data_IF_303584314141
#
_entry.id   IF_303584314141
#
_cell.length_a   1.000
_cell.length_b   1.000
_cell.length_c   1.000
_cell.angle_alpha   90.00
_cell.angle_beta   90.00
_cell.angle_gamma   90.00
#
_symmetry.space_group_name_H-M   'P 1'
#
loop_
_entity.id
_entity.type
_entity.pdbx_description
1 polymer ?
#
# COMPACT_ATOMS: atom_id res chain seq x y z
N UNK A 1 -21.53 -5.67 -11.83
CA UNK A 1 -20.02 -6.54 -11.48
C UNK A 1 -18.91 -5.61 -10.63
N UNK A 2 -18.29 -5.97 -9.33
CA UNK A 2 -17.22 -5.37 -9.17
C UNK A 2 -16.60 -5.84 -9.37
N UNK A 3 -15.31 -4.96 -9.61
CA UNK A 3 -14.16 -4.94 -10.29
C UNK A 3 -13.25 -6.63 -9.27
N UNK A 4 -12.54 -6.88 -9.71
CA UNK A 4 -11.78 -7.78 -9.68
C UNK A 4 -10.65 -7.36 -8.49
N UNK A 5 -10.01 -6.30 -9.07
CA UNK A 5 -9.09 -5.35 -8.20
C UNK A 5 -9.57 -3.54 -7.96
N UNK A 6 -9.48 -2.92 -7.02
CA UNK A 6 -9.27 -1.63 -6.93
C UNK A 6 -8.38 -1.20 -6.58
N UNK A 7 -8.47 0.51 -6.84
CA UNK A 7 -7.32 1.33 -6.37
C UNK A 7 -7.84 1.75 -5.27
N UNK A 8 -7.16 1.87 -4.45
CA UNK A 8 -7.68 2.19 -3.07
C UNK A 8 -7.18 3.37 -1.96
N UNK A 9 -7.46 4.63 -2.12
CA UNK A 9 -7.32 5.79 -1.12
C UNK A 9 -7.06 5.11 0.29
N UNK A 10 -5.25 5.19 0.71
CA UNK A 10 -5.06 4.67 1.74
C UNK A 10 -6.17 5.31 2.98
N UNK A 11 -6.24 6.46 3.02
CA UNK A 11 -6.52 7.76 4.10
C UNK A 11 -8.16 7.05 3.89
N UNK A 12 -8.73 6.79 5.32
CA UNK A 12 -9.90 5.67 5.75
C UNK A 12 -10.44 7.33 6.61
N UNK A 13 -11.87 8.30 6.01
CA UNK A 13 -12.61 8.87 6.72
C UNK A 13 -13.23 7.59 7.75
N UNK A 14 -13.41 8.04 9.39
CA UNK A 14 -14.52 7.85 9.91
C UNK A 14 -15.37 8.79 10.51
N UNK A 15 -16.57 8.41 9.97
CA UNK A 15 -17.77 9.81 10.39
C UNK A 15 -18.56 8.78 10.83
N UNK A 16 -19.45 9.69 11.90
CA UNK A 16 -20.55 10.03 12.45
C UNK A 16 -21.61 9.86 11.88
N UNK A 17 -22.27 8.43 12.21
CA UNK A 17 -23.77 7.59 11.79
C UNK A 17 -24.65 7.84 12.40
N UNK A 18 -24.98 8.75 13.32
CA UNK A 18 -26.81 9.01 13.59
C UNK A 18 -26.17 10.14 15.06
N UNK A 19 -27.87 10.34 15.20
CA UNK A 19 -27.98 11.44 16.19
C UNK A 19 -27.37 11.50 17.59
N UNK A 20 -26.89 12.52 18.44
CA UNK A 20 -26.56 12.68 19.72
C UNK A 20 -27.52 11.92 20.70
N UNK A 21 -26.91 11.40 21.75
CA UNK A 21 -28.06 10.98 22.65
C UNK A 21 -28.68 11.80 23.38
N UNK A 22 -30.09 11.76 23.45
CA UNK A 22 -31.03 12.44 24.97
C UNK A 22 -30.25 12.38 26.07
N UNK A 23 -30.26 13.79 26.31
CA UNK A 23 -28.84 13.99 27.82
C UNK A 23 -29.39 13.72 28.93
N UNK A 24 -30.25 11.76 29.15
CA UNK A 24 -30.39 11.05 30.53
C UNK A 24 -29.69 10.07 30.97
N UNK A 25 -28.89 10.06 30.46
CA UNK A 25 -27.69 9.01 30.95
C UNK A 25 -26.16 9.53 30.88
N UNK A 26 -25.68 10.55 31.97
CA UNK A 26 -24.70 11.17 31.81
C UNK A 26 -24.37 10.84 33.47
N UNK A 27 -25.01 10.22 34.27
CA UNK A 27 -24.04 9.46 35.72
C UNK A 27 -23.66 8.25 35.53
N UNK A 28 -22.00 8.22 35.52
CA UNK A 28 -21.59 6.92 36.21
C UNK A 28 -20.97 5.73 35.13
N UNK A 29 -21.10 5.95 33.90
CA UNK A 29 -20.74 5.11 32.86
C UNK A 29 -19.13 4.59 33.02
N UNK A 30 -18.98 3.26 33.21
CA UNK A 30 -17.23 3.09 32.51
C UNK A 30 -17.14 3.49 30.90
N UNK A 31 -15.75 3.88 31.23
CA UNK A 31 -14.95 3.86 30.14
C UNK A 31 -14.69 3.13 28.81
N UNK A 32 -15.61 3.41 27.68
CA UNK A 32 -15.71 2.34 26.83
C UNK A 32 -13.97 2.34 26.36
N UNK A 33 -13.51 0.92 25.51
CA UNK A 33 -12.11 1.34 25.33
C UNK A 33 -12.25 1.91 23.96
N UNK A 34 -10.98 2.52 23.32
CA UNK A 34 -11.20 2.40 21.49
C UNK A 34 -11.20 1.45 20.68
N UNK A 35 -10.54 0.25 21.13
CA UNK A 35 -10.92 -0.49 20.28
C UNK A 35 -12.42 -1.59 20.20
N UNK A 36 -13.21 -1.14 21.77
CA UNK A 36 -14.44 -1.55 21.50
C UNK A 36 -15.25 -0.75 20.35
N UNK A 37 -15.21 0.68 20.55
CA UNK A 37 -15.95 1.76 19.66
C UNK A 37 -15.18 1.32 18.02
N UNK A 38 -13.79 1.01 17.78
CA UNK A 38 -13.79 0.71 16.29
C UNK A 38 -13.83 -0.88 16.00
N UNK A 39 -14.35 -1.80 16.99
CA UNK A 39 -14.77 -2.98 16.47
C UNK A 39 -16.20 -2.93 16.28
N UNK A 40 -17.20 -1.61 16.88
CA UNK A 40 -18.56 -1.81 16.44
C UNK A 40 -18.87 -1.06 15.12
N UNK A 41 -17.46 -0.41 14.74
CA UNK A 41 -18.01 0.62 13.14
C UNK A 41 -18.70 -0.05 12.64
N UNK A 42 -19.35 0.64 11.49
CA UNK A 42 -19.69 -0.33 10.16
C UNK A 42 -19.31 0.11 9.08
N UNK A 43 -18.22 -0.57 8.40
CA UNK A 43 -17.93 -0.33 7.13
C UNK A 43 -18.73 0.45 6.10
N UNK A 44 -18.23 1.13 5.00
CA UNK A 44 -18.79 2.05 3.53
C UNK A 44 -18.26 1.40 2.75
N UNK A 45 -17.84 0.48 1.65
CA UNK A 45 -16.46 1.01 1.16
C UNK A 45 -17.37 0.80 -0.50
N UNK A 46 -16.88 2.41 -1.02
CA UNK A 46 -17.46 2.93 -2.13
C UNK A 46 -16.46 2.24 -3.21
N UNK A 47 -16.90 1.39 -4.11
CA UNK A 47 -16.01 0.51 -4.81
C UNK A 47 -16.23 1.31 -6.40
N UNK A 48 -15.24 1.37 -7.26
CA UNK A 48 -15.06 2.11 -8.53
C UNK A 48 -14.59 1.13 -9.25
N UNK A 49 -14.47 1.19 -10.62
CA UNK A 49 -13.89 0.61 -11.66
C UNK A 49 -12.50 1.48 -11.92
N UNK A 50 -11.51 0.16 -12.34
CA UNK A 50 -10.18 0.89 -12.36
C UNK A 50 -10.63 1.34 -13.43
N UNK A 51 -9.62 3.03 -13.92
CA UNK A 51 -8.39 4.02 -13.13
C UNK A 51 -9.22 4.58 -12.14
N UNK A 52 -10.92 4.61 -12.12
CA UNK A 52 -11.12 5.22 -10.53
C UNK A 52 -10.89 5.24 -9.40
N UNK A 53 -10.90 5.82 -8.36
CA UNK A 53 -10.60 5.32 -7.32
C UNK A 53 -11.72 5.10 -6.42
N UNK A 54 -11.20 3.50 -5.60
CA UNK A 54 -12.54 3.17 -4.64
C UNK A 54 -11.90 3.81 -3.49
N UNK A 55 -12.75 4.03 -2.38
CA UNK A 55 -12.73 4.79 -1.18
C UNK A 55 -13.34 3.15 -0.21
N UNK A 56 -12.75 3.64 1.11
CA UNK A 56 -13.20 3.36 2.42
C UNK A 56 -13.69 4.07 3.56
N UNK A 57 -14.86 3.97 3.85
CA UNK A 57 -15.44 5.37 5.30
C UNK A 57 -15.71 4.19 6.15
N UNK A 58 -15.90 4.77 7.16
CA UNK A 58 -16.21 4.05 8.63
C UNK A 58 -17.03 4.70 9.47
N UNK A 59 -18.46 4.41 9.72
CA UNK A 59 -19.19 4.80 10.51
C UNK A 59 -19.78 4.49 12.11
N UNK A 60 -18.99 5.49 12.98
CA UNK A 60 -19.39 5.54 13.93
C UNK A 60 -20.68 4.70 14.42
N UNK A 61 -20.82 3.68 15.47
CA UNK A 61 -22.18 3.43 16.27
C UNK A 61 -22.05 3.82 17.64
N UNK A 62 -21.12 4.20 17.62
CA UNK A 62 -21.00 4.90 19.85
C UNK A 62 -19.71 6.17 19.32
N UNK A 63 -20.21 6.95 20.09
CA UNK A 63 -19.28 8.24 20.76
C UNK A 63 -17.89 7.81 21.09
N UNK A 64 -17.07 8.93 20.82
CA UNK A 64 -15.71 8.95 21.15
C UNK A 64 -14.63 8.14 20.09
N UNK A 65 -13.69 7.62 20.76
CA UNK A 65 -12.71 7.23 19.13
C UNK A 65 -11.93 7.93 18.70
N UNK A 66 -11.17 7.30 17.57
CA UNK A 66 -10.64 8.20 16.64
C UNK A 66 -10.71 8.37 15.64
N UNK A 67 -10.10 9.58 14.71
CA UNK A 67 -10.97 10.78 13.69
C UNK A 67 -11.09 10.02 12.05
N UNK A 68 -9.85 8.64 12.11
CA UNK A 68 -9.98 7.92 11.07
C UNK A 68 -8.80 7.25 10.78
N UNK A 69 -8.39 6.51 9.78
CA UNK A 69 -7.21 5.86 9.87
C UNK A 69 -6.29 5.81 8.58
N UNK A 70 -5.38 5.12 8.45
CA UNK A 70 -4.19 4.90 6.85
C UNK A 70 -3.85 3.60 6.75
N UNK A 71 -4.40 3.28 5.77
CA UNK A 71 -4.29 1.39 5.54
C UNK A 71 -2.67 1.55 5.19
N UNK A 72 -2.26 0.07 5.59
CA UNK A 72 -0.88 -0.22 5.51
C UNK A 72 -0.86 -1.30 4.37
N UNK A 73 -1.82 -2.35 4.30
CA UNK A 73 -1.41 -3.29 3.50
C UNK A 73 -2.92 -3.88 3.41
N UNK A 74 -3.05 -4.86 2.42
CA UNK A 74 -4.01 -5.72 1.95
C UNK A 74 -3.53 -7.27 1.63
N UNK A 75 -4.79 -8.25 2.10
CA UNK A 75 -4.27 -9.02 0.95
C UNK A 75 -5.69 -10.11 0.95
N UNK A 76 -6.07 -10.28 -0.43
CA UNK A 76 -7.20 -10.99 -0.96
C UNK A 76 -8.53 -9.92 -0.22
N UNK A 77 -9.30 -10.43 0.92
CA UNK A 77 -10.20 -9.69 0.73
C UNK A 77 -10.02 -9.13 2.06
N UNK A 78 -8.43 -8.88 3.01
CA UNK A 78 -8.53 -8.33 4.11
C UNK A 78 -7.63 -7.11 3.72
N UNK A 79 -8.18 -5.69 4.55
CA UNK A 79 -7.32 -4.63 4.51
C UNK A 79 -6.86 -4.13 5.61
N UNK A 80 -6.08 -3.81 5.96
CA UNK A 80 -4.95 -3.67 7.73
C UNK A 80 -5.12 -2.26 7.30
N UNK A 81 -5.05 -1.08 8.34
CA UNK A 81 -4.90 0.07 8.93
C UNK A 81 -4.59 0.62 10.39
N UNK A 82 -3.68 1.28 9.97
CA UNK A 82 -3.44 1.96 11.69
C UNK A 82 -4.78 2.55 11.77
N UNK A 83 -5.63 2.59 13.01
CA UNK A 83 -6.27 3.66 13.26
C UNK A 83 -6.10 4.77 14.39
N UNK A 84 -6.32 5.87 13.83
CA UNK A 84 -6.06 7.08 14.59
C UNK A 84 -4.66 7.63 14.57
N UNK A 85 -4.01 8.17 15.24
CA UNK A 85 -2.26 8.27 15.59
C UNK A 85 -1.22 7.13 15.79
N UNK A 86 -2.48 6.01 15.82
CA UNK A 86 -1.62 4.84 16.24
C UNK A 86 -0.48 5.01 15.19
N UNK A 87 0.69 4.70 15.93
CA UNK A 87 1.67 4.11 14.79
C UNK A 87 3.37 3.21 15.84
N UNK A 88 3.46 2.26 15.47
CA UNK A 88 4.20 1.67 16.26
C UNK A 88 5.81 2.16 16.25
N UNK A 89 6.59 2.37 17.61
CA UNK A 89 7.68 2.96 17.46
C UNK A 89 7.97 4.42 17.16
N UNK A 90 6.74 5.15 16.85
CA UNK A 90 6.69 6.92 16.82
C UNK A 90 7.06 7.49 17.78
N UNK A 91 7.56 8.99 18.00
CA UNK A 91 8.26 9.59 18.54
C UNK A 91 7.04 10.24 19.86
N UNK A 92 5.83 10.38 19.07
CA UNK A 92 4.87 11.07 19.65
C UNK A 92 4.41 10.39 20.90
N UNK A 93 3.84 11.54 21.66
CA UNK A 93 3.17 11.08 22.89
C UNK A 93 1.70 10.11 22.91
N UNK A 94 1.36 9.92 24.23
CA UNK A 94 0.42 8.80 24.09
C UNK A 94 -0.49 8.35 22.69
N UNK A 95 -0.31 7.85 21.28
CA UNK A 95 -0.78 7.51 20.23
C UNK A 95 -2.48 6.55 20.10
N UNK A 96 -3.17 7.76 20.22
CA UNK A 96 -4.49 6.76 20.44
C UNK A 96 -4.93 6.35 18.76
N UNK A 97 -5.33 5.04 19.23
CA UNK A 97 -5.84 4.13 17.84
C UNK A 97 -5.22 2.94 18.30
N UNK A 98 -5.28 1.94 17.19
CA UNK A 98 -4.68 1.04 17.51
C UNK A 98 -4.54 -0.03 16.08
N UNK A 99 -4.23 -1.12 15.65
CA UNK A 99 -4.70 -1.77 14.23
C UNK A 99 -6.26 -2.20 14.38
N UNK A 100 -6.53 -1.99 13.17
CA UNK A 100 -7.77 -2.65 12.29
C UNK A 100 -8.17 -3.07 11.28
N UNK A 101 -8.57 -4.66 11.39
CA UNK A 101 -8.36 -4.78 10.34
C UNK A 101 -10.13 -5.32 9.45
N UNK A 102 -9.69 -4.52 8.40
CA UNK A 102 -11.80 -4.75 7.70
C UNK A 102 -11.38 -6.23 6.73
N UNK A 103 -12.10 -6.94 6.82
CA UNK A 103 -12.47 -8.34 6.45
C UNK A 103 -13.58 -8.13 5.48
N UNK A 104 -13.55 -7.71 4.17
CA UNK A 104 -14.65 -7.33 2.84
C UNK A 104 -15.48 -8.59 2.77
N UNK A 105 -14.84 -10.14 3.22
CA UNK A 105 -15.95 -10.99 2.99
C UNK A 105 -16.94 -11.24 3.93
N UNK A 106 -16.76 -11.11 4.76
CA UNK A 106 -18.13 -11.37 6.14
C UNK A 106 -18.47 -10.09 6.27
N UNK A 107 -18.09 -8.65 6.08
CA UNK A 107 -17.95 -6.92 6.54
C UNK A 107 -18.35 -7.02 7.82
N UNK A 108 -16.93 -7.56 8.03
CA UNK A 108 -16.79 -7.29 9.51
C UNK A 108 -15.54 -6.84 9.91
N UNK A 109 -15.45 -6.10 11.23
CA UNK A 109 -14.23 -5.50 11.88
C UNK A 109 -13.80 -6.00 12.75
N UNK A 110 -12.27 -6.22 12.99
CA UNK A 110 -11.78 -6.79 14.18
C UNK A 110 -10.30 -5.81 14.51
N UNK A 111 -10.42 -5.00 15.97
CA UNK A 111 -9.72 -4.25 16.32
C UNK A 111 -8.83 -4.89 16.91
N UNK A 112 -7.60 -4.77 17.14
CA UNK A 112 -6.33 -5.67 17.37
C UNK A 112 -5.70 -4.53 18.20
N UNK A 113 -5.30 -5.05 19.45
CA UNK A 113 -4.38 -3.76 20.16
C UNK A 113 -3.39 -3.76 19.99
N UNK A 114 -2.97 -2.31 20.58
CA UNK A 114 -1.21 -1.91 20.34
C UNK A 114 -0.42 -2.75 20.86
N UNK A 115 0.90 -2.73 20.39
CA UNK A 115 1.76 -3.54 20.54
C UNK A 115 2.28 -2.88 22.63
N UNK A 116 2.40 -4.74 22.61
CA UNK A 116 3.28 -4.76 24.22
C UNK A 116 4.46 -3.65 25.03
N UNK A 117 5.00 -3.64 23.97
CA UNK A 117 6.55 -2.81 23.80
C UNK A 117 6.75 -1.76 22.89
N UNK A 118 5.96 -1.70 22.83
CA UNK A 118 6.49 -0.06 21.87
C UNK A 118 7.71 1.20 22.18
N UNK A 119 7.94 0.94 22.64
CA UNK A 119 9.06 2.46 23.56
C UNK A 119 10.43 1.89 22.78
N UNK A 120 10.69 0.33 23.23
CA UNK A 120 12.15 -0.52 23.13
C UNK A 120 12.65 -0.19 21.57
N UNK A 121 11.52 -0.04 20.78
CA UNK A 121 11.94 -0.28 18.98
C UNK A 121 11.63 0.97 18.79
N UNK A 122 11.63 1.22 17.18
CA UNK A 122 11.29 2.38 16.31
C UNK A 122 10.87 1.89 15.21
N UNK A 123 9.92 2.76 14.68
CA UNK A 123 9.02 2.24 13.63
C UNK A 123 9.92 2.53 12.45
N UNK A 124 9.84 1.39 11.45
CA UNK A 124 10.51 1.13 9.73
C UNK A 124 9.83 1.82 9.18
N UNK A 125 8.98 2.57 9.20
CA UNK A 125 7.45 3.12 8.32
C UNK A 125 6.36 2.06 8.44
N UNK A 126 5.54 1.91 7.31
CA UNK A 126 4.37 1.16 7.23
C UNK A 126 4.66 0.06 7.36
N UNK A 127 4.96 -1.08 8.70
CA UNK A 127 5.70 -1.86 8.65
C UNK A 127 4.54 -3.03 9.53
N UNK A 128 3.43 -2.59 9.13
CA UNK A 128 2.10 -3.64 9.16
C UNK A 128 1.86 -4.36 7.65
N UNK A 129 2.43 -5.88 7.68
CA UNK A 129 1.80 -6.59 6.84
C UNK A 129 0.53 -7.11 7.29
N UNK A 130 -0.09 -8.22 6.01
CA UNK A 130 -1.16 -8.64 6.31
C UNK A 130 -1.34 -10.01 5.37
N UNK A 131 -1.50 -11.06 5.90
CA UNK A 131 -1.25 -12.13 5.38
C UNK A 131 -3.00 -13.14 5.55
N UNK A 132 -3.72 -13.60 4.31
CA UNK A 132 -4.86 -14.12 4.38
C UNK A 132 -4.34 -15.57 4.22
N UNK A 133 -4.88 -16.39 5.25
CA UNK A 133 -4.92 -17.71 5.38
C UNK A 133 -6.11 -18.05 5.22
N UNK A 134 -6.86 -18.04 3.96
CA UNK A 134 -8.39 -18.13 4.15
C UNK A 134 -8.79 -18.79 5.02
N UNK A 135 -10.88 -18.59 4.22
CA UNK A 135 -11.83 -18.82 5.74
C UNK A 135 -11.68 -17.36 6.63
N UNK A 136 -11.38 -16.41 6.29
CA UNK A 136 -11.35 -15.58 7.10
C UNK A 136 -10.44 -15.69 8.88
N UNK A 137 -9.70 -16.23 8.25
CA UNK A 137 -8.34 -16.62 8.92
C UNK A 137 -7.02 -15.36 8.39
N UNK A 138 -6.45 -14.87 9.56
CA UNK A 138 -5.07 -14.05 9.07
C UNK A 138 -4.25 -14.24 10.15
N UNK A 139 -2.80 -13.71 9.52
CA UNK A 139 -2.05 -13.56 9.86
C UNK A 139 -1.68 -11.72 9.59
N UNK A 140 -1.56 -10.84 10.95
CA UNK A 140 -1.11 -9.37 11.06
C UNK A 140 0.31 -9.26 11.36
N UNK A 141 1.06 -8.85 10.98
CA UNK A 141 2.57 -9.11 11.09
C UNK A 141 3.00 -7.16 11.35
N UNK A 142 3.75 -6.80 12.16
CA UNK A 142 4.62 -5.68 12.42
C UNK A 142 5.82 -5.83 12.85
N UNK A 143 6.73 -4.97 11.76
CA UNK A 143 8.24 -5.30 12.23
C UNK A 143 9.00 -3.90 12.28
N UNK A 144 9.50 -4.23 13.69
CA UNK A 144 9.85 -2.99 13.97
C UNK A 144 11.83 -3.32 14.17
N UNK A 145 12.87 -2.13 14.14
CA UNK A 145 14.13 -2.14 14.73
C UNK A 145 14.66 -1.90 16.41
N UNK A 146 15.40 -2.20 16.98
CA UNK A 146 15.57 -1.82 17.94
C UNK A 146 16.38 -0.21 17.70
N UNK A 147 15.85 0.59 19.18
CA UNK A 147 16.64 1.50 19.43
C UNK A 147 18.31 1.43 20.16
N UNK A 148 17.99 0.39 20.38
CA UNK A 148 19.54 0.10 21.24
C UNK A 148 20.40 -0.66 20.30
N UNK A 149 22.03 -0.28 20.24
CA UNK A 149 22.99 -1.27 19.37
C UNK A 149 22.97 -2.50 20.61
N UNK A 150 22.32 -3.41 19.97
CA UNK A 150 22.35 -5.04 20.69
C UNK A 150 21.51 -5.55 20.23
N UNK A 151 22.21 -6.72 20.51
CA UNK A 151 21.16 -7.74 20.05
C UNK A 151 19.67 -8.50 21.12
N UNK A 152 18.75 -8.46 20.62
CA UNK A 152 18.12 -8.12 19.09
C UNK A 152 18.41 -6.89 18.67
N UNK A 153 18.39 -6.93 17.32
CA UNK A 153 18.65 -5.67 16.28
C UNK A 153 17.41 -5.36 15.84
N UNK A 154 16.10 -6.34 16.12
CA UNK A 154 14.65 -5.94 15.84
C UNK A 154 13.55 -6.94 16.20
N UNK A 155 12.72 -6.52 16.37
CA UNK A 155 11.42 -7.26 16.62
C UNK A 155 10.59 -7.47 15.55
N UNK A 156 9.84 -8.41 15.53
CA UNK A 156 8.66 -8.92 14.50
C UNK A 156 7.28 -9.60 15.94
N UNK A 157 6.22 -8.66 15.42
CA UNK A 157 5.50 -9.14 16.30
C UNK A 157 3.99 -9.65 15.44
N UNK A 158 3.41 -10.93 15.76
CA UNK A 158 2.68 -11.56 14.91
C UNK A 158 0.88 -11.64 15.54
N UNK A 159 -0.17 -11.10 15.01
CA UNK A 159 -1.38 -11.40 15.41
C UNK A 159 -2.11 -12.84 14.54
N UNK A 160 -2.27 -13.65 15.29
CA UNK A 160 -3.14 -14.83 14.16
C UNK A 160 -4.94 -14.52 14.67
N UNK A 161 -5.35 -14.62 13.60
CA UNK A 161 -6.44 -14.84 13.95
C UNK A 161 -7.24 -16.09 13.07
N UNK A 162 -8.50 -16.61 13.98
CA UNK A 162 -9.05 -16.37 15.15
C UNK A 162 -7.86 -16.11 16.18
N UNK A 163 -7.47 -15.33 17.46
CA UNK A 163 -6.94 -15.42 18.73
C UNK A 163 -7.60 -15.68 19.74
N UNK A 164 -7.64 -17.30 20.74
CA UNK A 164 -7.90 -17.16 21.95
C UNK A 164 -7.34 -16.42 22.81
N UNK A 165 -5.99 -16.34 22.92
CA UNK A 165 -5.45 -16.09 24.04
C UNK A 165 -5.16 -14.67 23.86
N UNK A 166 -6.06 -13.44 22.70
CA UNK A 166 -6.13 -12.03 22.80
C UNK A 166 -4.25 -11.36 23.04
N UNK A 167 -3.57 -12.15 22.62
CA UNK A 167 -2.28 -11.77 22.60
C UNK A 167 -0.83 -11.95 21.41
N UNK A 168 -0.20 -10.57 21.41
CA UNK A 168 0.77 -10.92 20.43
C UNK A 168 1.80 -11.71 20.72
N UNK A 169 2.25 -12.21 19.43
CA UNK A 169 3.22 -13.47 20.10
C UNK A 169 4.68 -12.37 19.43
N UNK A 170 5.58 -12.17 19.71
CA UNK A 170 7.01 -11.64 19.83
C UNK A 170 8.19 -12.28 19.66
N UNK A 171 8.59 -12.03 18.45
CA UNK A 171 9.64 -13.00 18.03
C UNK A 171 11.04 -11.98 18.07
N UNK A 172 11.91 -12.52 18.78
CA UNK A 172 13.33 -11.53 18.78
C UNK A 172 14.03 -11.70 17.40
N UNK A 173 14.25 -11.05 16.51
CA UNK A 173 14.60 -11.11 15.26
C UNK A 173 16.01 -10.47 14.64
N UNK A 174 16.96 -11.16 14.02
CA UNK A 174 18.11 -10.37 13.42
C UNK A 174 18.11 -9.98 11.97
N UNK A 175 17.66 -8.83 11.49
CA UNK A 175 17.54 -8.04 10.27
C UNK A 175 18.83 -8.25 9.38
N UNK A 176 18.42 -8.25 8.04
CA UNK A 176 19.64 -7.97 7.57
C UNK A 176 20.92 -6.47 7.82
N UNK A 177 21.95 -6.34 7.83
CA UNK A 177 22.48 -5.28 7.75
C UNK A 177 21.97 -4.09 6.55
N UNK A 178 21.66 -4.32 5.19
CA UNK A 178 20.99 -3.28 4.55
C UNK A 178 19.67 -2.37 5.14
N UNK A 179 18.73 -2.91 6.22
CA UNK A 179 17.89 -2.59 7.09
C UNK A 179 17.85 -1.94 8.01
N UNK A 180 18.88 -1.78 8.31
CA UNK A 180 19.95 -1.47 10.08
C UNK A 180 20.30 -0.09 9.97
N UNK A 181 20.63 -0.02 8.53
CA UNK A 181 21.10 1.68 7.49
C UNK A 181 19.86 2.60 8.19
N UNK A 182 20.25 3.58 9.02
CA UNK A 182 19.16 4.45 9.11
C UNK A 182 18.32 4.90 7.96
N UNK A 183 18.86 4.82 6.81
CA UNK A 183 17.93 4.83 5.64
C UNK A 183 17.04 4.24 5.00
N UNK A 184 16.67 3.01 5.79
CA UNK A 184 15.45 1.81 5.67
C UNK A 184 14.07 2.85 5.87
N UNK A 185 13.17 2.68 5.29
CA UNK A 185 12.09 3.27 5.59
C UNK A 185 10.70 2.11 4.52
N UNK A 186 10.35 1.28 5.25
CA UNK A 186 9.36 0.88 4.96
C UNK A 186 8.01 1.66 4.10
N UNK A 187 8.37 1.75 2.68
CA UNK A 187 7.25 3.02 1.88
C UNK A 187 5.82 2.32 1.65
N UNK A 188 6.01 0.77 1.56
CA UNK A 188 5.10 -0.22 1.07
C UNK A 188 5.15 -1.58 1.81
N UNK A 189 3.93 -2.98 2.10
CA UNK A 189 3.78 -4.10 2.08
C UNK A 189 3.24 -4.71 1.75
N UNK A 190 3.14 -6.01 1.21
CA UNK A 190 2.30 -6.81 0.20
C UNK A 190 2.44 -8.28 1.07
N UNK A 191 1.53 -9.06 0.42
CA UNK A 191 1.86 -10.66 0.72
C UNK A 191 2.18 -11.17 -0.73
N UNK A 192 3.04 -12.39 -0.62
CA UNK A 192 3.67 -12.98 -1.28
C UNK A 192 3.79 -14.55 -1.16
N UNK A 193 3.17 -15.36 -2.16
CA UNK A 193 2.78 -16.74 -1.76
C UNK A 193 1.50 -16.75 -0.70
N UNK A 194 1.79 -17.83 -0.16
CA UNK A 194 0.80 -18.57 0.93
C UNK A 194 1.13 -18.10 2.54
N UNK A 195 2.64 -17.74 2.12
CA UNK A 195 3.53 -17.88 3.76
C UNK A 195 4.26 -16.53 3.58
N UNK A 196 4.41 -16.01 3.14
CA UNK A 196 5.50 -14.76 3.30
C UNK A 196 5.33 -13.10 3.25
N UNK A 197 5.68 -11.78 3.45
CA UNK A 197 5.20 -10.88 3.23
C UNK A 197 6.69 -9.97 2.83
N UNK A 198 6.28 -9.01 2.27
CA UNK A 198 7.38 -8.14 1.32
C UNK A 198 7.43 -6.81 2.67
N UNK A 199 8.56 -6.42 2.90
CA UNK A 199 8.49 -4.81 3.32
C UNK A 199 9.02 -3.73 2.50
N UNK A 200 8.64 -3.35 1.47
CA UNK A 200 9.82 -2.88 0.34
C UNK A 200 10.21 -1.02 1.15
N UNK A 201 11.09 -1.21 1.23
CA UNK A 201 12.12 0.65 0.64
C UNK A 201 12.06 0.79 -1.03
N UNK A 202 11.24 1.56 -1.38
CA UNK A 202 11.45 1.75 -2.61
C UNK A 202 12.41 2.70 -3.21
N UNK A 203 13.59 3.04 -2.20
CA UNK A 203 14.86 3.42 -2.68
C UNK A 203 16.00 2.61 -2.37
N UNK A 204 15.80 1.13 -1.71
CA UNK A 204 16.86 0.45 -1.40
C UNK A 204 16.58 -1.23 -1.95
N UNK A 205 15.22 -1.66 -1.87
CA UNK A 205 15.11 -2.65 -2.00
C UNK A 205 13.70 -3.63 -1.05
N UNK A 206 13.71 -4.61 -1.66
CA UNK A 206 12.59 -5.25 -0.29
C UNK A 206 13.07 -6.33 0.28
N UNK A 207 13.08 -6.55 1.50
CA UNK A 207 12.74 -7.47 2.59
C UNK A 207 11.28 -8.23 2.80
N UNK A 208 12.25 -9.96 2.25
CA UNK A 208 11.01 -10.99 2.54
C UNK A 208 11.46 -12.00 3.60
N UNK A 209 9.61 -12.35 4.71
CA UNK A 209 9.69 -12.85 5.60
C UNK A 209 8.84 -14.00 5.34
N UNK A 210 9.00 -15.33 5.61
CA UNK A 210 8.23 -16.14 5.72
C UNK A 210 7.20 -16.19 7.35
N UNK A 211 5.97 -15.40 7.27
CA UNK A 211 5.31 -15.69 8.87
C UNK A 211 4.95 -17.21 9.13
N UNK A 212 4.85 -18.14 8.14
CA UNK A 212 4.68 -19.24 9.18
C UNK A 212 5.89 -20.21 9.51
N UNK A 213 7.49 -19.88 9.52
CA UNK A 213 8.15 -20.32 9.81
C UNK A 213 8.45 -20.03 11.61
N UNK A 214 8.44 -21.33 12.23
CA UNK A 214 8.84 -21.11 13.86
C UNK A 214 10.19 -20.20 14.03
N UNK A 215 11.20 -20.17 13.35
CA UNK A 215 11.78 -18.95 12.91
C UNK A 215 11.74 -18.18 12.17
N UNK A 216 11.67 -16.70 12.03
CA UNK A 216 10.91 -16.40 11.08
C UNK A 216 12.70 -15.60 9.92
N UNK A 217 13.02 -15.83 9.04
CA UNK A 217 14.02 -15.63 8.08
C UNK A 217 13.51 -14.70 7.16
N UNK A 218 14.74 -13.69 7.30
CA UNK A 218 14.69 -12.72 6.22
C UNK A 218 15.60 -12.75 5.29
N UNK A 219 15.05 -12.26 4.11
CA UNK A 219 15.82 -11.77 2.74
C UNK A 219 15.51 -10.91 2.22
N UNK A 220 16.65 -10.41 1.88
CA UNK A 220 17.01 -8.90 1.25
C UNK A 220 17.40 -9.15 0.11
N UNK A 221 16.30 -8.20 -0.88
CA UNK A 221 16.63 -8.60 -2.22
C UNK A 221 17.14 -6.55 -2.94
N UNK A 222 17.79 -6.23 -3.32
CA UNK A 222 18.13 -4.98 -3.62
C UNK A 222 17.46 -4.94 -4.92
N UNK A 223 17.04 -3.40 -4.89
CA UNK A 223 16.54 -2.66 -6.32
C UNK A 223 17.47 -3.21 -7.41
N UNK A 224 16.87 -3.38 -8.65
CA UNK A 224 17.46 -3.72 -10.07
C UNK A 224 18.91 -2.64 -9.82
N UNK A 225 19.69 -3.44 -10.44
CA UNK A 225 21.49 -2.90 -10.74
C UNK A 225 20.98 -1.19 -10.85
N UNK A 226 21.73 -0.28 -10.65
CA UNK A 226 21.69 1.18 -10.93
C UNK A 226 20.08 1.66 -10.05
N UNK A 227 19.18 1.64 -9.85
CA UNK A 227 18.11 1.80 -9.29
C UNK A 227 18.13 2.06 -7.50
N UNK A 228 18.94 1.83 -7.02
CA UNK A 228 19.11 1.76 -5.48
C UNK A 228 19.63 3.73 -5.44
N UNK A 229 18.56 3.93 -4.05
CA UNK A 229 19.25 5.38 -4.21
C UNK A 229 20.07 5.67 -2.59
N UNK A 230 20.91 6.12 -2.40
CA UNK A 230 21.67 6.77 -1.39
C UNK A 230 21.08 8.28 -0.63
N UNK A 231 20.47 8.21 0.54
CA UNK A 231 19.27 9.10 1.18
C UNK A 231 20.62 9.62 2.33
N UNK A 232 21.72 9.01 2.81
CA UNK A 232 22.22 9.55 3.75
C UNK A 232 22.30 11.10 3.84
N UNK A 233 22.83 11.41 2.96
CA UNK A 233 23.59 13.04 2.53
C UNK A 233 22.48 13.89 2.31
N UNK A 234 20.95 13.46 2.07
CA UNK A 234 20.14 14.03 1.52
C UNK A 234 18.87 14.32 2.27
N UNK A 235 17.30 15.19 2.14
CA UNK A 235 16.18 14.77 2.36
C UNK A 235 15.83 13.57 2.01
N UNK A 236 15.38 12.27 2.26
CA UNK A 236 14.66 11.06 1.63
C UNK A 236 13.36 11.47 1.01
N UNK A 237 13.54 11.49 -0.41
CA UNK A 237 11.97 11.89 -1.16
C UNK A 237 11.10 11.16 -0.83
N UNK A 238 9.97 11.41 -1.50
CA UNK A 238 8.97 10.79 -1.34
C UNK A 238 8.97 8.92 -2.52
N UNK A 239 9.35 8.53 -2.34
CA UNK A 239 9.47 7.68 -3.27
C UNK A 239 8.10 6.90 -4.44
N UNK A 240 6.96 7.09 -3.66
CA UNK A 240 5.89 6.31 -3.72
C UNK A 240 4.99 7.52 -4.67
N UNK A 241 5.80 8.52 -4.99
CA UNK A 241 5.55 9.56 -6.08
C UNK A 241 6.29 9.46 -7.40
N UNK A 242 7.13 8.04 -7.46
CA UNK A 242 7.56 8.09 -8.47
C UNK A 242 7.99 6.43 -8.55
N UNK A 243 8.05 5.72 -7.77
CA UNK A 243 8.10 4.05 -7.67
C UNK A 243 7.21 3.50 -6.83
N UNK A 244 6.70 2.19 -7.45
CA UNK A 244 6.02 1.40 -6.60
C UNK A 244 6.46 -0.42 -6.90
N UNK A 245 6.18 -1.16 -5.71
CA UNK A 245 6.34 -2.64 -6.05
C UNK A 245 5.02 -3.30 -5.19
N UNK A 246 4.95 -4.39 -6.30
CA UNK A 246 3.93 -5.54 -5.52
C UNK A 246 4.33 -6.81 -6.18
N UNK A 247 3.29 -8.00 -5.65
CA UNK A 247 3.16 -9.14 -6.59
C UNK A 247 1.99 -8.90 -7.36
N UNK A 248 2.30 -9.31 -9.06
CA UNK A 248 1.42 -9.49 -9.88
C UNK A 248 1.71 -10.57 -10.35
N UNK A 249 0.34 -11.47 -10.08
CA UNK A 249 0.23 -13.15 -10.86
C UNK A 249 1.35 -13.52 -10.19
N UNK A 250 1.70 -13.66 -9.14
CA UNK A 250 3.13 -14.66 -8.51
C UNK A 250 4.18 -14.08 -8.58
N UNK A 251 4.31 -13.26 -8.91
CA UNK A 251 5.70 -12.76 -9.38
C UNK A 251 6.00 -11.23 -8.48
N UNK A 252 7.15 -10.55 -8.28
CA UNK A 252 7.17 -9.57 -8.04
C UNK A 252 7.47 -8.86 -8.75
N UNK A 253 7.02 -7.40 -9.17
CA UNK A 253 7.30 -6.33 -10.13
C UNK A 253 7.72 -5.31 -9.38
N UNK A 254 8.57 -4.38 -9.96
CA UNK A 254 8.98 -3.14 -9.46
C UNK A 254 8.37 -1.94 -11.10
N UNK A 255 8.01 -0.93 -10.02
CA UNK A 255 8.12 0.17 -11.29
C UNK A 255 8.57 1.24 -10.78
N UNK A 256 9.40 1.86 -11.75
CA UNK A 256 10.04 3.48 -11.47
C UNK A 256 9.81 4.52 -12.88
N UNK A 257 9.61 5.56 -12.46
CA UNK A 257 9.47 7.30 -13.10
C UNK A 257 10.94 7.64 -13.28
N UNK A 258 11.91 7.10 -14.50
CA UNK A 258 12.83 7.44 -14.18
C UNK A 258 13.54 9.08 -14.44
N UNK A 259 14.18 9.76 -14.11
CA UNK A 259 14.18 11.39 -14.08
C UNK A 259 13.33 11.80 -13.06
N UNK A 260 12.17 11.05 -12.29
CA UNK A 260 11.56 11.72 -11.36
C UNK A 260 11.76 13.24 -11.00
N UNK A 261 13.07 12.97 -9.86
CA UNK A 261 13.83 13.75 -9.20
C UNK A 261 15.13 14.28 -9.35
N UNK A 262 15.26 14.49 -10.88
CA UNK A 262 16.65 14.22 -11.33
C UNK A 262 16.57 15.89 -12.17
N UNK A 263 16.07 16.65 -12.04
CA UNK A 263 15.78 17.89 -12.22
C UNK A 263 16.20 18.04 -13.49
N UNK A 264 15.38 17.12 -14.30
CA UNK A 264 15.13 17.00 -16.04
C UNK A 264 14.03 17.37 -16.94
N UNK A 265 13.71 17.60 -18.12
CA UNK A 265 12.20 17.94 -18.29
C UNK A 265 11.39 16.68 -18.17
N UNK A 266 10.27 16.90 -17.96
CA UNK A 266 9.10 15.68 -18.05
C UNK A 266 9.07 14.98 -19.47
N UNK A 267 9.30 15.66 -20.41
CA UNK A 267 9.17 14.63 -21.65
C UNK A 267 10.59 13.33 -21.79
N UNK A 268 11.54 13.94 -21.44
CA UNK A 268 12.48 13.22 -20.95
C UNK A 268 12.64 11.96 -20.22
N UNK A 269 12.05 11.74 -19.58
CA UNK A 269 11.37 11.20 -18.18
C UNK A 269 10.71 9.46 -18.85
N UNK A 270 10.80 8.11 -18.37
CA UNK A 270 10.64 7.09 -18.72
C UNK A 270 9.77 5.94 -17.39
N UNK A 271 8.87 5.44 -17.66
CA UNK A 271 8.19 4.66 -17.00
C UNK A 271 8.84 3.45 -17.07
N UNK A 272 9.94 2.79 -16.33
CA UNK A 272 10.21 1.62 -16.52
C UNK A 272 9.96 0.64 -15.54
N UNK A 273 9.58 -0.87 -16.00
CA UNK A 273 9.16 -1.53 -14.97
C UNK A 273 9.90 -3.16 -14.62
N UNK A 274 10.39 -3.82 -13.84
CA UNK A 274 11.56 -5.05 -13.77
C UNK A 274 10.23 -6.53 -12.82
N UNK A 275 10.30 -7.01 -13.11
CA UNK A 275 10.06 -8.50 -12.63
C UNK A 275 11.15 -9.55 -12.02
N UNK A 276 10.97 -9.97 -10.56
CA UNK A 276 12.50 -10.62 -10.30
C UNK A 276 11.85 -11.93 -10.83
N UNK A 277 13.14 -12.92 -10.77
CA UNK A 277 12.44 -14.20 -11.14
C UNK A 277 12.41 -15.12 -9.83
N UNK A 278 11.79 -15.73 -10.52
CA UNK A 278 10.77 -17.30 -9.21
C UNK A 278 12.05 -17.81 -8.18
N UNK A 279 13.28 -17.76 -8.30
CA UNK A 279 14.30 -17.91 -8.12
C UNK A 279 14.88 -16.69 -7.13
N UNK A 280 14.26 -15.63 -7.09
CA UNK A 280 14.35 -14.77 -6.04
C UNK A 280 15.37 -14.00 -6.51
N UNK A 281 16.68 -13.95 -7.60
CA UNK A 281 17.94 -13.40 -7.36
C UNK A 281 18.00 -12.95 -8.27
N UNK A 282 17.83 -12.54 -9.60
CA UNK A 282 17.78 -11.38 -10.69
C UNK A 282 16.45 -11.28 -11.30
N UNK A 283 16.53 -9.56 -11.66
CA UNK A 283 15.63 -8.42 -12.01
C UNK A 283 15.95 -8.67 -13.54
N UNK A 284 14.25 -9.08 -14.00
CA UNK A 284 14.24 -8.85 -15.56
C UNK A 284 13.77 -7.50 -16.11
N UNK A 285 14.80 -6.66 -16.63
CA UNK A 285 13.90 -5.31 -17.24
C UNK A 285 12.44 -5.46 -18.56
N UNK A 286 11.42 -5.23 -18.02
CA UNK A 286 10.83 -4.63 -19.18
C UNK A 286 10.75 -3.71 -20.03
N UNK A 287 9.71 -3.92 -21.11
CA UNK A 287 9.82 -2.55 -22.27
C UNK A 287 9.94 -1.36 -21.09
N UNK A 288 10.53 -0.62 -21.88
CA UNK A 288 10.62 0.82 -21.43
C UNK A 288 9.64 1.61 -22.00
N UNK A 289 8.43 2.38 -21.30
CA UNK A 289 8.00 3.75 -21.88
C UNK A 289 8.58 5.21 -21.65
N UNK A 290 9.01 5.79 -22.87
CA UNK A 290 9.14 7.48 -22.62
C UNK A 290 8.14 7.83 -22.81
N UNK A 291 8.04 8.97 -21.62
CA UNK A 291 6.66 10.03 -21.27
C UNK A 291 6.42 10.97 -22.79
N UNK A 292 7.77 11.04 -23.51
CA UNK A 292 7.66 11.73 -24.91
C UNK A 292 6.52 10.83 -25.50
N UNK A 293 6.82 9.40 -25.90
CA UNK A 293 6.40 8.50 -26.87
C UNK A 293 4.76 8.32 -26.48
N UNK A 294 4.27 8.43 -24.94
CA UNK A 294 2.86 8.52 -24.42
C UNK A 294 2.52 9.39 -24.75
N UNK A 295 2.81 10.67 -25.06
CA UNK A 295 2.03 11.72 -24.82
C UNK A 295 2.10 11.96 -27.10
N UNK A 296 2.68 11.67 -27.57
CA UNK A 296 2.37 11.46 -28.82
C UNK A 296 1.74 10.46 -28.90
N UNK A 297 1.55 9.28 -28.46
CA UNK A 297 0.48 8.32 -28.93
C UNK A 297 -0.95 9.15 -28.94
N UNK A 298 -1.81 8.25 -30.23
CA UNK A 298 -2.82 8.72 -30.88
C UNK A 298 -3.89 8.63 -29.40
N UNK A 299 -3.84 7.65 -28.79
CA UNK A 299 -4.88 7.28 -27.38
C UNK A 299 -4.93 8.71 -26.32
N UNK A 300 -3.23 9.33 -26.13
CA UNK A 300 -3.23 10.09 -25.29
C UNK A 300 -4.34 11.31 -25.69
N UNK A 301 -3.36 11.81 -27.26
CA UNK A 301 -4.04 12.92 -27.96
C UNK A 301 -5.25 13.08 -28.13
N UNK A 302 -5.97 11.98 -28.48
CA UNK A 302 -7.79 11.85 -28.75
C UNK A 302 -8.65 11.89 -27.14
N UNK A 303 -7.61 11.74 -26.13
CA UNK A 303 -8.32 11.99 -24.55
C UNK A 303 -8.06 13.34 -23.89
N UNK A 304 -7.67 14.32 -25.04
CA UNK A 304 -7.07 15.82 -24.36
C UNK A 304 -6.19 15.66 -23.15
N UNK A 305 -5.55 14.66 -23.03
CA UNK A 305 -4.70 14.44 -21.84
C UNK A 305 -3.79 15.72 -21.53
N UNK A 306 -3.25 16.34 -20.98
CA UNK A 306 -2.44 17.18 -20.16
C UNK A 306 -1.12 16.49 -20.40
N UNK A 307 -0.04 17.46 -20.92
CA UNK A 307 1.28 16.94 -20.87
C UNK A 307 2.13 17.40 -19.44
N UNK A 308 2.20 16.62 -18.89
CA UNK A 308 2.71 17.41 -17.52
C UNK A 308 3.38 15.58 -17.37
N UNK A 309 4.52 15.67 -16.06
CA UNK A 309 5.14 14.15 -15.73
C UNK A 309 4.07 13.30 -15.34
N UNK A 310 4.01 12.43 -15.25
CA UNK A 310 3.54 11.03 -14.59
C UNK A 310 4.01 11.19 -13.14
N UNK A 311 3.17 10.56 -12.60
CA UNK A 311 3.58 10.38 -10.95
C UNK A 311 2.63 9.28 -10.27
N UNK A 312 2.72 9.21 -8.93
CA UNK A 312 2.17 7.75 -7.81
C UNK A 312 1.67 6.68 -9.05
N UNK A 313 2.93 6.07 -9.43
CA UNK A 313 2.60 4.69 -10.08
C UNK A 313 1.88 3.63 -9.27
N UNK A 314 1.15 3.24 -9.82
CA UNK A 314 0.38 1.81 -9.09
C UNK A 314 0.12 0.44 -9.73
N UNK A 315 0.36 -0.80 -9.48
CA UNK A 315 0.42 -2.06 -10.29
C UNK A 315 -0.63 -2.93 -9.61
N UNK A 316 -1.32 -3.14 -10.60
CA UNK A 316 -2.34 -4.43 -9.51
C UNK A 316 -2.13 -5.73 -9.49
N UNK A 317 -2.55 -6.68 -8.45
CA UNK A 317 -2.47 -7.41 -8.93
C UNK A 317 -3.03 -8.67 -9.36
N UNK A 318 -3.36 -8.27 -10.30
CA UNK A 318 -4.15 -8.99 -11.67
C UNK A 318 -3.37 -8.82 -12.67
N UNK A 319 -2.94 -7.54 -12.94
CA UNK A 319 -2.77 -7.54 -14.46
C UNK A 319 -1.55 -7.23 -14.56
N UNK A 320 -0.56 -8.09 -15.50
CA UNK A 320 1.13 -8.06 -15.37
C UNK A 320 1.32 -6.70 -16.38
N UNK A 321 0.84 -6.12 -17.56
CA UNK A 321 1.17 -5.61 -18.26
C UNK A 321 0.26 -3.84 -18.29
N UNK A 322 -0.17 -4.04 -17.17
CA UNK A 322 -0.87 -2.49 -16.90
C UNK A 322 0.07 -1.83 -15.98
N UNK A 323 0.09 -0.52 -15.98
CA UNK A 323 0.79 0.09 -14.83
C UNK A 323 -0.18 1.47 -14.52
N UNK A 324 -0.82 1.85 -13.68
CA UNK A 324 -1.58 3.03 -13.50
C UNK A 324 -1.15 3.98 -13.00
N UNK A 325 -1.20 5.59 -14.18
CA UNK A 325 -0.18 6.32 -13.11
C UNK A 325 -0.98 7.88 -13.27
N UNK A 326 -0.95 8.64 -12.49
CA UNK A 326 -1.03 9.81 -12.31
C UNK A 326 -0.90 11.46 -12.64
N UNK A 327 -1.98 11.97 -13.50
CA UNK A 327 -0.81 13.35 -14.15
C UNK A 327 -1.37 13.97 -13.34
N UNK A 328 -0.80 15.33 -12.74
CA UNK A 328 -1.16 16.07 -11.86
C UNK A 328 -1.45 17.55 -12.94
N UNK A 329 -2.46 18.16 -13.28
CA UNK A 329 -2.59 19.49 -13.96
C UNK A 329 -2.57 20.69 -13.09
N UNK A 330 -1.91 21.10 -12.51
CA UNK A 330 -0.86 22.04 -12.07
C UNK A 330 -0.97 23.66 -12.63
N UNK A 331 -1.71 24.71 -11.85
CA UNK A 331 -1.61 26.22 -12.23
C UNK A 331 -0.36 26.54 -10.65
N UNK A 332 0.33 27.40 -11.80
CA UNK A 332 1.55 28.16 -11.23
C UNK A 332 1.22 29.71 -10.71
N UNK A 333 1.13 29.76 -9.55
CA UNK A 333 0.02 30.94 -9.55
C UNK A 333 1.72 31.82 -8.28
N UNK A 334 1.87 32.71 -8.84
CA UNK A 334 2.70 33.99 -8.26
C UNK A 334 2.82 34.06 -6.97
N UNK A 335 2.63 33.75 -5.59
CA UNK A 335 2.58 34.50 -4.55
C UNK A 335 3.25 35.80 -4.51
N UNK A 336 2.38 36.58 -3.69
CA UNK A 336 2.79 38.22 -3.86
C UNK A 336 2.54 38.57 -1.97
N UNK A 337 3.92 39.18 -1.87
CA UNK A 337 4.12 39.90 -0.94
C UNK A 337 3.06 40.70 -0.49
N UNK A 338 2.42 41.49 0.84
CA UNK A 338 2.17 43.01 0.93
C UNK A 338 2.29 44.15 0.11
N UNK A 339 3.00 44.27 -0.45
CA UNK A 339 3.91 44.98 -1.72
C UNK A 339 3.58 45.06 -3.31
N UNK A 340 3.09 43.81 -2.90
CA UNK A 340 2.80 43.67 -4.70
C UNK A 340 3.75 42.24 -5.13
N UNK A 341 5.11 42.26 -4.40
CA UNK A 341 6.25 41.97 -4.90
C UNK A 341 6.03 40.03 -4.97
N UNK A 342 6.47 39.53 -6.16
CA UNK A 342 6.09 37.84 -6.18
C UNK A 342 7.31 37.05 -5.44
N UNK A 343 6.89 36.59 -3.83
CA UNK A 343 7.81 35.95 -3.04
C UNK A 343 7.27 34.79 -3.25
N UNK A 344 7.02 34.28 -4.07
CA UNK A 344 6.80 32.47 -4.46
C UNK A 344 6.04 32.10 -5.84
N UNK A 345 5.82 30.41 -5.44
CA UNK A 345 4.84 30.44 -6.60
C UNK A 345 3.70 29.40 -5.53
N UNK A 346 2.40 29.42 -5.52
CA UNK A 346 1.75 28.81 -4.73
C UNK A 346 1.41 27.64 -6.42
N UNK A 347 0.87 26.19 -5.89
CA UNK A 347 1.24 24.48 -6.62
C UNK A 347 -0.47 24.41 -6.56
N UNK A 348 -1.22 25.01 -7.22
CA UNK A 348 -2.89 24.77 -7.84
C UNK A 348 -3.20 23.97 -8.13
N UNK A 349 -3.67 22.56 -7.68
CA UNK A 349 -4.27 21.42 -8.99
C UNK A 349 -5.05 21.86 -9.65
N UNK A 350 -5.63 22.11 -10.51
CA UNK A 350 -6.89 22.57 -11.68
C UNK A 350 -7.56 20.94 -11.77
N UNK A 351 -6.81 19.81 -11.98
CA UNK A 351 -7.35 18.36 -11.79
C UNK A 351 -6.41 17.41 -12.04
N UNK A 352 -6.58 16.25 -11.43
CA UNK A 352 -6.08 14.83 -11.61
C UNK A 352 -6.66 14.09 -12.67
N UNK A 353 -5.79 13.37 -13.02
CA UNK A 353 -6.12 11.93 -14.06
C UNK A 353 -5.54 11.18 -13.75
N UNK A 354 -6.36 9.84 -13.39
CA UNK A 354 -5.81 8.42 -13.45
C UNK A 354 -5.87 8.10 -14.84
N UNK A 355 -4.68 7.61 -15.50
CA UNK A 355 -4.57 6.78 -16.31
C UNK A 355 -4.27 4.93 -15.99
N UNK A 356 -4.81 4.37 -16.76
CA UNK A 356 -4.95 3.10 -17.02
C UNK A 356 -3.46 2.70 -18.31
N UNK A 357 -2.14 2.65 -18.18
CA UNK A 357 -1.28 2.41 -19.73
C UNK A 357 -0.87 1.16 -19.58
N UNK A 358 -0.73 1.11 -21.15
CA UNK A 358 -0.21 -0.27 -21.13
C UNK A 358 1.24 0.05 -21.76
N UNK A 359 2.40 -0.16 -20.96
CA UNK A 359 3.60 0.05 -21.72
C UNK A 359 4.61 -0.32 -22.65
N UNK A 360 4.35 -1.26 -23.09
CA UNK A 360 4.72 -2.26 -24.44
C UNK A 360 4.07 -1.73 -25.72
N UNK A 361 2.80 -0.82 -25.87
CA UNK A 361 2.09 -0.47 -26.38
C UNK A 361 2.60 1.48 -26.89
N UNK A 362 2.70 1.90 -25.45
CA UNK A 362 2.48 3.32 -25.23
C UNK A 362 1.29 3.74 -25.01
N UNK A 363 0.43 3.08 -24.95
CA UNK A 363 -1.20 3.49 -24.97
C UNK A 363 -1.81 3.95 -23.41
N UNK A 364 -2.75 4.81 -23.76
CA UNK A 364 -3.62 5.05 -22.54
C UNK A 364 -4.70 4.08 -22.91
N UNK A 365 -4.78 2.88 -22.08
CA UNK A 365 -6.16 2.19 -22.19
C UNK A 365 -7.09 2.88 -21.50
N UNK A 366 -7.29 3.52 -20.70
CA UNK A 366 -8.38 4.13 -19.78
C UNK A 366 -7.88 5.91 -19.40
N UNK A 367 -8.55 6.58 -18.97
CA UNK A 367 -8.30 8.13 -17.97
C UNK A 367 -9.27 8.59 -16.87
N UNK A 368 -9.31 8.45 -16.10
CA UNK A 368 -10.23 9.36 -15.21
C UNK A 368 -10.23 10.59 -14.63
N UNK A 369 -11.16 11.52 -14.61
CA UNK A 369 -11.01 12.98 -14.57
C UNK A 369 -10.80 13.08 -13.34
N UNK A 370 -10.45 13.87 -12.48
CA UNK A 370 -10.64 14.21 -10.61
C UNK A 370 -10.64 15.49 -10.72
N UNK A 371 -12.03 16.79 -10.25
CA UNK A 371 -12.07 17.76 -10.19
C UNK A 371 -11.78 17.88 -8.60
N UNK A 372 -10.71 18.90 -8.22
CA UNK A 372 -9.84 18.84 -7.02
C UNK A 372 -10.75 19.59 -6.21
N UNK A 373 -11.13 19.77 -5.02
CA UNK A 373 -12.12 20.61 -3.98
C UNK A 373 -10.39 21.05 -3.29
N UNK A 374 -10.76 22.59 -2.53
CA UNK A 374 -9.63 22.54 -0.98
C UNK A 374 -9.03 21.92 -0.44
N UNK A 375 -10.36 20.26 -0.39
CA UNK A 375 -9.72 19.85 1.01
C UNK A 375 -9.00 18.22 0.39
N UNK A 376 -8.53 18.18 -1.08
CA UNK A 376 -8.36 17.28 -1.43
C UNK A 376 -6.23 17.00 -1.31
N UNK A 377 -6.04 16.17 -0.96
CA UNK A 377 -4.59 15.71 -0.64
C UNK A 377 -3.79 16.54 -1.64
N UNK A 378 -3.13 17.16 -1.75
CA UNK A 378 -1.95 17.35 -2.64
C UNK A 378 -1.04 15.64 -3.43
N UNK A 379 -0.52 15.00 -2.22
CA UNK A 379 -0.09 13.69 -2.76
C UNK A 379 -0.91 12.60 -2.15
N UNK A 380 -1.84 11.97 -3.17
CA UNK A 380 -2.36 11.31 -2.98
C UNK A 380 -1.85 9.74 -2.26
N UNK A 381 -2.13 8.74 -1.61
CA UNK A 381 -1.71 7.95 -1.33
C UNK A 381 -2.85 6.41 -1.43
N UNK A 382 -2.24 5.54 -2.60
CA UNK A 382 -2.95 4.62 -3.15
C UNK A 382 -2.31 3.17 -3.08
N UNK A 383 -2.97 2.58 -2.90
CA UNK A 383 -2.79 0.96 -2.99
C UNK A 383 -3.97 -0.14 -3.90
N UNK A 384 -3.51 -0.30 -4.84
CA UNK A 384 -4.21 -1.92 -5.17
C UNK A 384 -4.64 -2.95 -4.39
N UNK A 385 -5.76 -3.42 -4.24
CA UNK A 385 -6.09 -4.53 -3.28
C UNK A 385 -7.62 -5.08 -4.33
N UNK A 386 -7.87 -6.79 -4.05
CA UNK A 386 -8.09 -7.45 -3.84
C UNK A 386 -9.91 -7.61 -3.49
N UNK A 387 -9.61 -6.62 -2.09
CA UNK A 387 -10.69 -6.69 -1.34
C UNK A 387 -12.11 -6.49 -2.02
N UNK A 388 -12.53 -6.00 -3.19
CA UNK A 388 -13.55 -5.80 -4.29
C UNK A 388 -13.97 -7.03 -4.59
N UNK A 389 -13.46 -7.76 -4.80
CA UNK A 389 -13.56 -9.15 -5.38
C UNK A 389 -14.77 -9.47 -4.21
N UNK A 390 -14.21 -9.82 -2.98
CA UNK A 390 -15.01 -10.87 -1.61
C UNK A 390 -15.90 -9.70 -1.76
N UNK A 391 -16.13 -8.85 -1.68
CA UNK A 391 -17.43 -7.87 -0.97
C UNK A 391 -18.27 -8.38 -1.61
N UNK A 392 -19.81 -8.72 -0.68
CA UNK A 392 -21.16 -9.65 -1.06
C UNK A 392 -20.67 -10.80 -1.26
N UNK A 393 -19.83 -11.77 -0.70
CA UNK A 393 -20.50 -12.72 -0.97
C UNK A 393 -20.57 -13.83 -2.06
N UNK A 394 -20.18 -13.08 -3.19
CA UNK A 394 -21.05 -13.79 -4.30
C UNK A 394 -20.24 -15.57 -4.94
N UNK A 395 -21.17 -16.69 -4.43
CA UNK A 395 -20.76 -17.41 -5.06
C UNK A 395 -19.98 -18.15 -6.62
N UNK A 396 -20.04 -16.93 -7.04
CA UNK A 396 -19.79 -16.94 -8.42
C UNK A 396 -18.05 -16.10 -8.65
N UNK A 397 -17.37 -15.24 -7.61
CA UNK A 397 -16.13 -14.50 -7.94
C UNK A 397 -15.21 -15.51 -7.19
N UNK A 398 -15.16 -16.61 -6.17
CA UNK A 398 -13.94 -17.08 -5.64
C UNK A 398 -13.30 -18.43 -6.70
N UNK A 399 -13.68 -18.89 -7.86
CA UNK A 399 -13.52 -19.44 -9.06
C UNK A 399 -12.55 -18.49 -10.09
N UNK A 400 -12.68 -16.71 -10.10
CA UNK A 400 -11.61 -16.51 -10.88
C UNK A 400 -10.19 -16.38 -10.07
N UNK A 401 -10.16 -15.77 -8.75
CA UNK A 401 -8.88 -15.69 -7.69
C UNK A 401 -8.14 -16.90 -7.85
N UNK A 402 -9.20 -18.23 -7.61
CA UNK A 402 -8.25 -19.22 -7.47
C UNK A 402 -7.75 -20.03 -8.77
N UNK A 403 -8.63 -20.13 -9.84
CA UNK A 403 -8.11 -20.16 -11.19
C UNK A 403 -6.73 -19.50 -11.83
N UNK A 404 -6.05 -18.23 -11.27
CA UNK A 404 -4.92 -17.49 -11.40
C UNK A 404 -3.74 -18.05 -11.35
N UNK A 405 -3.96 -18.82 -9.69
CA UNK A 405 -2.56 -19.37 -8.95
C UNK A 405 -2.65 -20.95 -9.41
N UNK A 406 -3.60 -21.10 -9.08
CA UNK A 406 -3.55 -23.07 -9.29
C UNK A 406 -2.99 -23.42 -10.83
N UNK A 407 -3.77 -22.95 -12.04
CA UNK A 407 -3.16 -23.25 -13.25
C UNK A 407 -2.03 -23.14 -13.28
N UNK A 408 -1.11 -21.91 -12.96
CA UNK A 408 0.40 -22.16 -12.91
C UNK A 408 1.03 -22.80 -12.57
N UNK A 409 0.75 -23.23 -11.14
CA UNK A 409 1.51 -24.66 -9.84
C UNK A 409 1.16 -25.53 -11.21
N UNK A 410 0.18 -25.80 -11.50
CA UNK A 410 0.42 -27.70 -12.50
C UNK A 410 0.88 -27.19 -13.50
N UNK A 411 0.66 -26.03 -14.31
CA UNK A 411 1.76 -26.08 -15.24
C UNK A 411 2.91 -26.54 -15.26
N UNK A 412 3.77 -25.55 -14.18
CA UNK A 412 5.33 -25.73 -13.26
C UNK A 412 5.71 -27.24 -12.74
N UNK A 413 4.42 -27.84 -12.37
CA UNK A 413 4.70 -29.23 -11.54
C UNK A 413 5.14 -30.39 -12.75
N UNK A 414 4.24 -29.78 -13.75
CA UNK A 414 4.26 -31.06 -15.13
C UNK A 414 5.27 -30.85 -15.97
N UNK A 415 5.57 -29.69 -16.07
CA UNK A 415 7.35 -29.68 -17.16
C UNK A 415 8.62 -30.24 -16.40
N UNK A 416 8.40 -30.48 -15.35
CA UNK A 416 9.61 -30.86 -14.45
C UNK A 416 9.63 -32.63 -14.21
N UNK A 417 8.54 -33.25 -15.13
CA UNK A 417 8.23 -34.93 -14.58
C UNK A 417 8.88 -35.21 -16.14
N UNK A 418 9.53 -35.07 -17.00
CA UNK A 418 10.07 -35.98 -18.57
C UNK A 418 11.32 -35.12 -19.14
N UNK A 419 12.65 -35.50 -17.94
CA UNK A 419 14.05 -35.44 -18.51
C UNK A 419 14.95 -36.28 -17.43
N UNK A 420 14.11 -37.41 -17.47
CA UNK A 420 15.36 -38.75 -17.03
C UNK A 420 14.60 -40.02 -17.35
N UNK A 421 14.83 -40.73 -18.54
CA UNK A 421 15.52 -41.35 -19.48
C UNK A 421 15.99 -41.20 -20.62
N UNK A 422 17.38 -41.45 -21.14
CA UNK A 422 17.77 -41.68 -22.04
C UNK A 422 19.40 -41.51 -21.94
#
# INVERSE_FOLDING_TARGET
MLPPCAILERRVTFVNGGTPPTEEAAVGGEQISIETILQAMKSDPEVSHPPEISRISMMRQMEGGVHGGFISSTDKALVVLYAGHYHPGGACLPSSGCYLVYDASSNSLHAVPQLPDRYSFSALGLGAAILSRGSGNYVLAELLASKTSGSPDGALYLWHWPNPKGQWIRNDVHLPPQVLDHAYCIDMAFSYGDSSVCWVDLLTGVLICNLLSQKPEFTFIPLPEGYSVDVSDRRRPRPREFRTMGCVNGAIKFVAIVGYNENIDSKDQMIKNWTLSPDLKAWKAGNPLAVSDLWSSKSFRERNLPKVAPSFPVITTTESEVIYVMLNDVDRVPTRNFWGDVVGVDIRIKARYMLRVEPTQSKVLHSTKFIINNVTSLYPELVASEFSAYLYGSKGCQTMARFGCSALAKTMSQQFTFVADI
#
